data_IF_130235634880
#
_entry.id   IF_130235634880
#
_cell.length_a   1.000
_cell.length_b   1.000
_cell.length_c   1.000
_cell.angle_alpha   90.00
_cell.angle_beta   90.00
_cell.angle_gamma   90.00
#
_symmetry.space_group_name_H-M   'P 1'
#
loop_
_entity.id
_entity.type
_entity.pdbx_description
1 polymer ?
#
# COMPACT_ATOMS: atom_id res chain seq x y z
N UNK A 1 3.73 20.80 17.20
CA UNK A 1 5.11 20.13 16.23
C UNK A 1 6.04 18.66 17.26
N UNK A 2 6.24 17.87 17.26
CA UNK A 2 7.28 16.91 17.98
C UNK A 2 8.41 17.31 16.91
N UNK A 3 9.25 16.94 18.37
CA UNK A 3 11.13 17.02 17.75
C UNK A 3 11.35 15.85 18.11
N UNK A 4 11.56 14.73 16.92
CA UNK A 4 12.04 13.21 17.58
C UNK A 4 13.60 13.66 17.24
N UNK A 5 14.30 13.49 18.86
CA UNK A 5 15.17 13.42 19.01
C UNK A 5 16.72 12.24 18.99
N UNK A 6 16.08 11.43 19.24
CA UNK A 6 16.70 9.61 18.78
C UNK A 6 17.00 9.63 17.33
N UNK A 7 18.00 9.35 17.15
CA UNK A 7 18.52 9.15 15.97
C UNK A 7 17.63 8.07 14.63
N UNK A 8 17.81 8.39 13.58
CA UNK A 8 17.17 7.46 12.66
C UNK A 8 18.57 6.08 12.40
N UNK A 9 17.31 4.96 12.82
CA UNK A 9 18.39 3.69 12.41
C UNK A 9 17.37 2.59 12.20
N UNK A 10 18.25 1.96 11.20
CA UNK A 10 16.38 1.17 10.32
C UNK A 10 16.67 0.08 11.00
N UNK A 11 15.44 -0.40 11.60
CA UNK A 11 14.63 -1.68 12.59
C UNK A 11 14.30 -0.77 14.02
N UNK A 12 14.71 0.34 14.20
CA UNK A 12 14.55 0.97 15.15
C UNK A 12 13.86 2.20 15.15
N UNK A 13 12.71 2.27 14.16
CA UNK A 13 12.11 3.85 13.99
C UNK A 13 10.96 3.59 15.18
N UNK A 14 10.72 2.56 15.94
CA UNK A 14 9.95 2.59 16.98
C UNK A 14 10.18 3.21 18.00
N UNK A 15 11.84 3.01 18.38
CA UNK A 15 11.97 3.89 19.60
C UNK A 15 11.90 5.56 18.81
N UNK A 16 11.92 6.46 18.06
CA UNK A 16 11.51 7.45 17.81
C UNK A 16 10.13 8.05 17.80
N UNK A 17 9.05 7.15 17.31
CA UNK A 17 7.54 7.59 16.97
C UNK A 17 6.88 7.03 17.93
N UNK A 18 7.12 6.19 19.22
CA UNK A 18 5.84 4.76 19.86
C UNK A 18 5.85 6.29 21.21
N UNK A 19 6.87 6.75 21.76
CA UNK A 19 6.40 7.39 22.76
C UNK A 19 5.85 8.73 22.87
N UNK A 20 5.66 9.31 21.47
CA UNK A 20 4.30 10.57 21.44
C UNK A 20 3.61 9.91 20.76
N UNK A 21 3.30 8.65 20.26
CA UNK A 21 2.10 7.45 20.03
C UNK A 21 1.23 7.72 21.24
N UNK A 22 2.14 6.87 22.44
CA UNK A 22 1.79 6.88 23.85
C UNK A 22 1.04 7.65 24.33
N UNK A 23 1.94 8.93 24.22
CA UNK A 23 1.12 10.08 24.63
C UNK A 23 0.02 10.90 23.85
N UNK A 24 0.05 10.29 23.01
CA UNK A 24 -1.52 10.85 22.19
C UNK A 24 -2.87 9.15 22.93
N UNK A 25 -2.45 7.93 22.89
CA UNK A 25 -3.51 7.20 23.87
C UNK A 25 -3.46 7.44 24.88
N UNK A 26 -2.80 8.41 26.27
CA UNK A 26 -2.80 8.53 27.34
C UNK A 26 -4.07 9.82 27.76
N UNK A 27 -3.21 10.67 26.67
CA UNK A 27 -4.52 12.36 26.32
C UNK A 27 -5.65 11.85 26.03
N UNK A 28 -6.02 10.63 25.15
CA UNK A 28 -7.06 10.25 24.84
C UNK A 28 -7.94 9.85 26.10
N UNK A 29 -7.31 8.88 26.75
CA UNK A 29 -7.85 7.82 28.18
C UNK A 29 -7.91 9.21 28.86
N UNK A 30 -7.11 10.14 29.53
CA UNK A 30 -7.55 11.06 30.34
C UNK A 30 -8.54 11.90 30.09
N UNK A 31 -8.96 12.31 29.08
CA UNK A 31 -9.99 13.44 27.71
C UNK A 31 -10.87 13.03 27.36
N UNK A 32 -11.23 11.97 26.62
CA UNK A 32 -12.70 11.14 26.55
C UNK A 32 -12.46 9.92 26.33
N UNK A 33 -12.42 9.03 27.79
CA UNK A 33 -11.80 7.58 27.91
C UNK A 33 -13.03 6.80 27.07
N UNK A 34 -14.49 7.22 26.94
CA UNK A 34 -15.81 6.94 26.32
C UNK A 34 -15.33 6.88 24.82
N UNK A 35 -14.07 7.47 24.21
CA UNK A 35 -13.81 7.33 22.56
C UNK A 35 -12.37 6.21 22.57
N UNK A 36 -11.91 5.40 23.76
CA UNK A 36 -10.98 5.12 23.61
C UNK A 36 -11.64 3.64 22.61
N UNK A 37 -10.17 3.73 21.72
CA UNK A 37 -10.51 2.61 20.34
C UNK A 37 -9.85 1.01 21.32
N UNK A 38 -11.09 0.18 21.17
CA UNK A 38 -10.97 -1.25 21.54
C UNK A 38 -9.50 -1.93 20.60
N UNK A 39 -8.96 -1.11 19.49
CA UNK A 39 -8.23 -1.75 18.41
C UNK A 39 -7.12 -0.18 17.61
N UNK A 40 -6.17 -0.74 17.44
CA UNK A 40 -5.33 0.13 16.64
C UNK A 40 -4.79 -0.26 15.39
N UNK A 41 -4.85 0.42 14.25
CA UNK A 41 -4.39 0.01 12.73
C UNK A 41 -2.96 1.19 12.81
N UNK A 42 -1.72 0.29 12.88
CA UNK A 42 -0.74 1.16 12.94
C UNK A 42 0.08 1.01 11.21
N UNK A 43 0.23 2.03 10.91
CA UNK A 43 0.90 2.24 9.94
C UNK A 43 2.09 2.09 9.65
N UNK A 44 2.55 1.02 10.08
CA UNK A 44 3.91 0.15 10.10
C UNK A 44 4.07 -1.62 10.49
N UNK A 45 4.84 -1.75 11.07
CA UNK A 45 5.11 -3.17 10.74
C UNK A 45 4.88 -3.63 12.79
N UNK A 46 4.42 -4.60 12.46
CA UNK A 46 3.99 -6.07 13.92
C UNK A 46 5.36 -6.71 13.95
N UNK A 47 4.81 -8.07 14.18
CA UNK A 47 5.88 -9.14 13.95
C UNK A 47 6.87 -9.20 13.06
N UNK A 48 5.91 -9.01 11.86
CA UNK A 48 6.99 -8.83 10.20
C UNK A 48 7.98 -7.67 10.51
N UNK A 49 9.11 -7.76 10.88
CA UNK A 49 9.93 -6.87 11.57
C UNK A 49 11.78 -7.55 11.95
N UNK A 50 12.67 -7.19 11.66
CA UNK A 50 13.90 -7.45 11.72
C UNK A 50 14.45 -8.01 12.80
N UNK A 51 13.31 -8.14 14.26
CA UNK A 51 13.30 -8.50 15.18
C UNK A 51 12.13 -9.19 16.05
N UNK A 52 11.56 -9.03 14.95
CA UNK A 52 9.87 -9.79 15.48
C UNK A 52 9.03 -8.81 16.65
N UNK A 53 9.92 -7.31 16.49
CA UNK A 53 9.00 -6.55 17.11
C UNK A 53 9.10 -5.27 16.66
N UNK A 54 8.03 -4.67 15.58
CA UNK A 54 8.04 -3.03 14.89
C UNK A 54 7.35 -2.50 15.88
N UNK A 55 7.17 -1.25 15.24
CA UNK A 55 5.88 -0.20 16.22
C UNK A 55 4.69 -0.65 16.68
N UNK A 56 4.23 -1.49 15.62
CA UNK A 56 2.65 -1.18 16.05
C UNK A 56 2.86 -2.86 17.59
N UNK A 57 4.05 -3.73 17.64
CA UNK A 57 4.26 -4.86 18.78
C UNK A 57 4.51 -3.63 20.10
N UNK A 58 5.12 -2.66 19.77
CA UNK A 58 5.87 -1.68 21.02
C UNK A 58 4.76 -1.22 21.39
N UNK A 59 4.06 -0.41 20.31
CA UNK A 59 2.37 0.46 21.07
C UNK A 59 1.94 -0.08 21.21
N UNK A 60 1.06 -1.23 21.26
CA UNK A 60 0.83 -2.43 21.91
C UNK A 60 0.94 -2.52 23.16
N UNK A 61 2.49 -3.09 23.33
CA UNK A 61 2.43 -3.75 24.51
C UNK A 61 2.60 -2.67 26.44
N UNK A 62 3.03 -1.21 24.98
CA UNK A 62 3.25 -0.17 26.08
C UNK A 62 1.93 0.16 26.36
N UNK A 63 0.67 0.53 25.84
CA UNK A 63 -0.68 0.83 25.80
C UNK A 63 -1.66 -0.65 26.20
N UNK A 64 -1.06 -1.61 26.24
CA UNK A 64 -2.15 -2.72 26.38
C UNK A 64 -3.20 -3.11 25.65
N UNK A 65 -3.20 -2.12 24.47
CA UNK A 65 -4.00 -2.66 23.29
C UNK A 65 -4.48 -2.92 22.44
N UNK A 66 -5.16 -3.99 21.55
CA UNK A 66 -4.96 -4.67 20.95
C UNK A 66 -4.38 -3.45 19.60
N UNK A 67 -2.99 -4.27 18.87
CA UNK A 67 -2.41 -3.48 17.55
C UNK A 67 -2.60 -4.53 16.58
N UNK A 68 -2.72 -3.84 15.32
CA UNK A 68 -2.51 -4.68 14.27
C UNK A 68 -0.97 -3.52 13.23
N UNK A 69 -0.35 -4.24 12.91
CA UNK A 69 0.56 -3.48 11.52
C UNK A 69 -0.21 -3.51 10.34
N UNK A 70 -0.17 -2.40 10.09
CA UNK A 70 -0.76 -2.49 8.16
C UNK A 70 0.29 -1.74 7.80
N UNK A 71 1.45 -2.31 6.66
CA UNK A 71 2.44 -1.92 6.20
C UNK A 71 2.44 -1.79 4.50
N UNK A 72 2.66 -0.82 3.89
CA UNK A 72 2.02 -0.50 2.65
C UNK A 72 3.06 -1.28 1.71
N UNK A 73 4.42 -1.53 1.91
CA UNK A 73 5.47 -2.26 1.69
C UNK A 73 6.23 -3.23 2.09
N UNK A 74 6.45 -4.21 1.30
CA UNK A 74 7.10 -5.70 2.26
C UNK A 74 8.09 -5.39 2.76
N UNK A 75 8.11 -5.68 4.16
CA UNK A 75 9.46 -5.55 4.89
C UNK A 75 10.19 -6.91 4.35
N UNK A 76 11.83 -6.70 3.81
CA UNK A 76 12.46 -8.07 3.52
C UNK A 76 13.29 -8.46 4.52
N UNK A 77 12.81 -9.17 5.39
CA UNK A 77 13.28 -9.84 6.51
C UNK A 77 13.10 -11.72 6.44
N UNK A 78 13.41 -12.41 7.49
CA UNK A 78 14.05 -13.72 7.43
C UNK A 78 13.27 -14.75 6.07
N UNK A 79 14.13 -14.01 5.29
CA UNK A 79 14.52 -14.41 3.68
C UNK A 79 12.80 -14.07 2.47
N UNK A 80 11.95 -13.36 3.57
CA UNK A 80 10.93 -12.92 2.43
C UNK A 80 11.77 -12.00 1.42
N UNK A 81 11.23 -11.91 0.46
CA UNK A 81 11.42 -11.25 -0.63
C UNK A 81 10.68 -10.45 -1.83
N UNK A 82 10.76 -9.82 -2.08
CA UNK A 82 9.80 -8.82 -3.23
C UNK A 82 10.36 -9.74 -4.97
N UNK A 83 10.04 -10.97 -4.61
CA UNK A 83 10.75 -11.64 -6.28
C UNK A 83 10.00 -11.23 -6.91
N UNK A 84 10.13 -12.56 -8.19
CA UNK A 84 9.26 -13.19 -8.99
C UNK A 84 8.08 -13.54 -8.60
N UNK A 85 8.04 -14.70 -7.60
CA UNK A 85 7.53 -15.74 -6.73
C UNK A 85 6.53 -14.99 -6.42
N UNK A 86 7.00 -14.18 -5.47
CA UNK A 86 6.26 -12.92 -4.54
C UNK A 86 5.18 -11.81 -5.44
N UNK A 87 5.67 -11.66 -6.74
CA UNK A 87 4.95 -11.10 -7.62
C UNK A 87 4.13 -11.81 -8.37
N UNK A 88 4.15 -12.62 -8.82
CA UNK A 88 3.39 -14.10 -9.39
C UNK A 88 1.69 -14.45 -8.14
N UNK A 89 2.36 -14.20 -7.14
CA UNK A 89 1.22 -14.48 -5.45
C UNK A 89 0.53 -13.41 -6.11
N UNK A 90 1.09 -11.84 -6.00
CA UNK A 90 0.07 -10.94 -5.96
C UNK A 90 -1.00 -10.97 -7.08
N UNK A 91 -0.17 -11.00 -8.27
CA UNK A 91 -1.72 -10.90 -9.66
C UNK A 91 -2.39 -12.24 -9.61
N UNK A 92 -1.88 -13.54 -8.67
CA UNK A 92 -3.39 -14.37 -8.60
C UNK A 92 -4.56 -13.90 -6.99
N UNK A 93 -3.94 -12.75 -6.63
CA UNK A 93 -5.12 -11.76 -5.43
C UNK A 93 -6.23 -11.72 -6.68
N UNK A 94 -7.28 -11.79 -7.14
CA UNK A 94 -8.76 -11.24 -7.99
C UNK A 94 -9.28 -10.55 -6.99
N UNK A 95 -9.99 -10.58 -5.59
CA UNK A 95 -10.71 -9.68 -5.34
C UNK A 95 -10.24 -9.00 -3.86
N UNK A 96 -11.11 -8.21 -3.47
CA UNK A 96 -10.58 -7.30 -2.54
C UNK A 96 -11.13 -8.45 -1.21
N UNK A 97 -10.27 -8.37 -0.24
CA UNK A 97 -10.60 -9.84 1.02
C UNK A 97 -9.52 -10.88 0.34
N UNK A 98 -8.67 -11.35 -0.83
CA UNK A 98 -7.99 -12.04 -0.91
C UNK A 98 -6.43 -11.90 -0.35
N UNK A 99 -5.88 -12.87 -0.48
CA UNK A 99 -4.96 -12.73 0.76
C UNK A 99 -3.99 -14.44 0.54
N UNK A 100 -2.31 -13.85 0.66
CA UNK A 100 -1.44 -15.32 0.95
C UNK A 100 -0.43 -14.73 1.91
N UNK A 101 -0.28 -16.22 2.73
CA UNK A 101 0.63 -16.29 3.87
C UNK A 101 2.18 -15.71 3.74
N UNK A 102 2.73 -14.82 4.35
CA UNK A 102 4.22 -14.48 4.28
C UNK A 102 5.13 -15.44 5.31
N UNK A 103 5.20 -16.83 4.47
CA UNK A 103 6.19 -17.29 5.30
C UNK A 103 7.79 -17.39 5.27
N UNK A 104 8.25 -16.98 6.44
CA UNK A 104 9.73 -16.84 6.75
C UNK A 104 10.41 -17.70 6.52
N UNK A 105 11.70 -17.99 6.38
CA UNK A 105 12.72 -19.20 6.33
C UNK A 105 12.75 -20.41 7.13
N UNK A 106 11.89 -19.73 8.43
CA UNK A 106 11.77 -20.28 9.64
C UNK A 106 10.64 -21.45 9.80
N UNK A 107 9.70 -21.05 8.97
CA UNK A 107 8.10 -21.71 8.34
C UNK A 107 7.38 -20.73 9.38
N UNK A 108 7.66 -20.35 9.95
CA UNK A 108 7.47 -19.34 10.54
C UNK A 108 5.76 -18.11 9.40
N UNK A 109 5.01 -17.92 9.97
CA UNK A 109 3.98 -17.06 9.25
C UNK A 109 4.27 -15.56 9.88
N UNK A 110 4.74 -14.76 9.15
CA UNK A 110 5.19 -13.90 10.21
C UNK A 110 3.94 -12.81 9.59
N UNK A 111 3.09 -13.05 9.09
CA UNK A 111 2.13 -11.56 8.26
C UNK A 111 1.20 -12.25 7.27
N UNK A 112 0.54 -11.83 6.46
CA UNK A 112 -0.43 -11.84 5.29
C UNK A 112 -0.46 -10.40 3.90
N UNK A 113 -0.34 -11.40 2.90
CA UNK A 113 -0.13 -9.85 1.79
C UNK A 113 -1.70 -9.99 1.84
N UNK A 114 -3.15 -8.81 1.50
CA UNK A 114 -4.20 -8.75 1.48
C UNK A 114 -4.35 -7.74 0.43
N UNK A 115 -5.30 -8.36 -0.16
CA UNK A 115 -5.35 -6.97 -0.85
C UNK A 115 -6.79 -6.48 -0.56
N UNK A 116 -6.66 -5.42 -0.03
CA UNK A 116 -7.53 -4.35 0.45
C UNK A 116 -8.44 -4.20 -0.03
N UNK A 117 -8.51 -3.56 -1.37
CA UNK A 117 -9.48 -3.26 -2.65
C UNK A 117 -9.53 -3.60 -4.13
N UNK A 118 -10.92 -4.10 -4.64
CA UNK A 118 -10.87 -4.27 -5.82
C UNK A 118 -10.00 -3.34 -6.71
N UNK A 119 -9.91 -2.30 -7.18
CA UNK A 119 -9.45 -1.17 -7.52
C UNK A 119 -8.30 -1.19 -7.96
N UNK A 120 -7.34 -1.75 -6.87
CA UNK A 120 -5.53 -1.67 -6.37
C UNK A 120 -5.20 -3.13 -6.74
N UNK A 121 -4.54 -2.76 -7.20
CA UNK A 121 -3.51 -4.30 -7.35
C UNK A 121 -2.28 -3.97 -6.14
N UNK A 122 -1.62 -3.22 -5.75
CA UNK A 122 -0.85 -3.24 -4.96
C UNK A 122 -1.40 -3.78 -3.17
N UNK A 123 -0.75 -4.51 -2.57
CA UNK A 123 -1.66 -5.47 -1.72
C UNK A 123 -1.04 -4.20 -0.25
N UNK A 124 -1.67 -4.77 1.21
CA UNK A 124 -1.09 -4.73 2.25
C UNK A 124 -0.15 -5.38 2.72
N UNK A 125 0.68 -5.34 3.68
CA UNK A 125 1.30 -5.99 4.37
C UNK A 125 0.72 -6.25 6.17
N UNK A 126 -0.12 -7.22 6.10
CA UNK A 126 -0.64 -7.27 7.98
C UNK A 126 0.04 -8.09 8.70
N UNK A 127 0.48 -8.02 9.91
CA UNK A 127 1.12 -8.60 10.76
C UNK A 127 0.43 -7.96 12.14
N UNK A 128 0.59 -9.20 13.23
CA UNK A 128 0.13 -9.12 14.59
C UNK A 128 0.93 -8.12 15.23
N UNK A 129 0.42 -7.06 16.26
CA UNK A 129 1.10 -6.08 16.63
C UNK A 129 1.06 -6.47 18.04
N UNK A 130 -0.46 -6.68 19.03
CA UNK A 130 -0.74 -7.31 20.24
C UNK A 130 -2.49 -7.73 20.20
N UNK A 131 -2.12 -8.58 21.66
CA UNK A 131 -3.47 -9.03 21.64
C UNK A 131 -4.89 -9.00 20.83
N UNK A 132 -4.06 -9.81 19.45
CA UNK A 132 -5.08 -10.14 18.07
C UNK A 132 -4.22 -11.17 17.54
N UNK A 133 -5.51 -12.07 16.62
CA UNK A 133 -4.75 -12.88 16.03
C UNK A 133 -4.43 -12.79 14.60
N UNK A 134 -4.18 -13.26 13.94
CA UNK A 134 -3.36 -12.46 12.48
C UNK A 134 -4.44 -12.58 11.53
N UNK A 135 -5.32 -13.74 11.44
CA UNK A 135 -6.72 -13.74 10.50
C UNK A 135 -7.50 -12.73 10.99
N UNK A 136 -7.77 -12.53 12.60
CA UNK A 136 -8.74 -11.15 12.50
C UNK A 136 -8.04 -10.26 12.52
N UNK A 137 -6.90 -9.94 12.55
CA UNK A 137 -6.16 -8.64 11.79
C UNK A 137 -6.08 -8.42 10.38
N UNK A 138 -5.90 -9.24 9.59
CA UNK A 138 -6.16 -9.40 8.54
C UNK A 138 -8.06 -9.02 7.87
N UNK A 139 -8.50 -10.11 8.49
CA UNK A 139 -10.34 -9.38 8.18
C UNK A 139 -10.98 -7.81 8.82
N UNK A 140 -10.12 -7.65 9.75
CA UNK A 140 -10.30 -6.67 10.27
C UNK A 140 -10.26 -5.25 9.70
N UNK A 141 -8.79 -5.57 9.23
CA UNK A 141 -7.97 -4.34 8.48
C UNK A 141 -8.92 -4.06 6.95
N UNK A 142 -9.27 -5.29 6.52
CA UNK A 142 -9.81 -5.22 5.20
C UNK A 142 -11.50 -4.78 5.20
N UNK A 143 -11.94 -5.01 6.64
CA UNK A 143 -13.45 -4.25 6.86
C UNK A 143 -13.49 -2.97 7.07
N UNK A 144 -12.35 -2.29 7.27
CA UNK A 144 -11.92 -0.68 7.75
C UNK A 144 -11.25 -0.39 6.50
N UNK A 145 -11.51 -1.21 5.21
CA UNK A 145 -11.33 -0.58 3.87
C UNK A 145 -12.00 -0.13 3.20
N UNK A 146 -12.31 1.30 3.00
CA UNK A 146 -13.45 1.86 1.90
C UNK A 146 -12.30 2.13 0.62
N UNK A 147 -11.02 2.49 0.92
CA UNK A 147 -10.18 2.25 -0.18
C UNK A 147 -8.97 1.27 0.29
N UNK A 148 -8.15 1.26 -0.87
CA UNK A 148 -6.59 0.80 -0.46
C UNK A 148 -6.30 0.80 0.69
N UNK A 149 -5.83 1.89 1.08
CA UNK A 149 -5.80 2.10 2.37
C UNK A 149 -6.67 1.92 3.86
N UNK A 150 -6.75 1.41 5.19
CA UNK A 150 -7.52 1.14 5.77
C UNK A 150 -7.98 2.76 6.26
N UNK A 151 -9.53 3.31 6.69
CA UNK A 151 -9.93 4.29 6.51
C UNK A 151 -8.75 5.03 8.00
N UNK A 152 -9.10 4.18 9.13
CA UNK A 152 -8.81 4.80 10.41
C UNK A 152 -7.01 5.27 10.09
N UNK A 153 -6.61 4.49 9.18
CA UNK A 153 -4.57 5.27 8.73
C UNK A 153 -4.60 5.74 7.71
N UNK A 154 -5.83 6.02 6.84
CA UNK A 154 -6.01 7.48 5.89
C UNK A 154 -5.85 8.03 6.52
N UNK A 155 -6.78 8.07 7.50
CA UNK A 155 -7.38 9.56 8.20
C UNK A 155 -6.39 9.69 8.99
N UNK A 156 -5.76 9.77 9.81
CA UNK A 156 -4.40 9.85 10.49
C UNK A 156 -3.19 10.25 9.46
N UNK A 157 -3.24 9.62 8.43
CA UNK A 157 -2.18 10.06 7.58
C UNK A 157 -2.57 11.55 6.70
N UNK A 158 -3.99 12.06 6.37
CA UNK A 158 -4.14 13.21 6.02
C UNK A 158 -4.17 14.25 7.13
N UNK A 159 -4.30 13.97 8.10
CA UNK A 159 -4.54 15.06 9.43
C UNK A 159 -3.15 14.98 9.70
N UNK A 160 -2.07 14.48 9.84
CA UNK A 160 -0.94 14.72 10.18
C UNK A 160 0.11 15.76 8.70
N UNK A 161 -0.27 15.44 7.68
CA UNK A 161 0.04 15.78 6.37
C UNK A 161 -0.60 17.60 6.41
N UNK A 162 -1.90 17.41 7.02
CA UNK A 162 -2.43 19.04 6.83
C UNK A 162 -2.18 19.69 8.36
N UNK A 163 -1.46 18.91 8.83
CA UNK A 163 -0.77 19.55 10.61
C UNK A 163 1.00 19.73 9.90
N UNK A 164 1.23 19.56 9.02
CA UNK A 164 2.44 19.63 8.83
C UNK A 164 2.56 20.69 7.69
N UNK A 165 1.25 20.90 6.63
CA UNK A 165 1.33 22.14 5.34
C UNK A 165 0.92 23.28 6.22
N UNK A 166 -0.04 23.55 7.08
CA UNK A 166 -0.66 24.64 8.26
C UNK A 166 0.65 25.18 8.97
N UNK A 167 1.17 24.51 9.60
CA UNK A 167 2.47 24.82 10.52
C UNK A 167 4.17 25.21 10.05
N UNK A 168 4.27 24.77 8.55
CA UNK A 168 5.21 25.03 7.88
C UNK A 168 5.15 25.77 7.00
N UNK A 169 4.08 25.66 6.12
CA UNK A 169 3.47 26.64 4.94
C UNK A 169 2.94 28.07 5.36
N UNK A 170 3.52 28.87 6.03
CA UNK A 170 3.47 29.84 6.87
C UNK A 170 4.56 30.59 7.16
N UNK A 171 5.65 29.71 7.24
CA UNK A 171 7.04 30.41 7.30
C UNK A 171 7.78 30.92 6.01
N UNK A 172 6.78 31.08 4.98
CA UNK A 172 7.23 31.54 3.55
C UNK A 172 7.12 32.54 2.65
N UNK A 173 6.17 33.04 3.05
CA UNK A 173 5.93 35.17 2.78
C UNK A 173 5.32 35.81 3.65
N UNK A 174 6.18 36.87 4.06
CA UNK A 174 6.00 38.13 3.94
C UNK A 174 5.45 38.91 3.23
N UNK A 175 3.78 39.44 3.27
CA UNK A 175 3.72 40.21 1.71
C UNK A 175 4.34 40.87 1.00
N UNK A 176 5.58 41.58 1.30
CA UNK A 176 6.59 42.79 1.06
C UNK A 176 6.95 42.03 -0.62
N UNK A 177 7.49 40.90 -0.62
CA UNK A 177 7.87 40.23 -1.74
C UNK A 177 7.14 40.31 -3.11
N UNK A 178 6.00 40.54 -3.38
CA UNK A 178 4.93 39.51 -4.29
C UNK A 178 4.91 41.02 -5.45
N UNK A 179 5.72 41.93 -5.35
CA UNK A 179 5.47 43.14 -6.22
C UNK A 179 6.90 43.24 -6.84
N UNK A 180 7.76 42.76 -6.97
CA UNK A 180 9.29 42.66 -7.50
C UNK A 180 9.36 42.15 -8.75
N UNK A 181 8.78 41.14 -8.99
CA UNK A 181 8.75 39.84 -10.01
C UNK A 181 8.01 39.96 -11.59
N UNK A 182 7.67 41.41 -11.56
CA UNK A 182 7.21 42.03 -12.43
C UNK A 182 7.74 42.76 -13.65
N UNK A 183 8.57 43.09 -13.32
CA UNK A 183 9.72 43.77 -14.17
C UNK A 183 11.09 43.42 -13.80
N UNK A 184 11.58 42.24 -14.62
CA UNK A 184 12.78 41.88 -14.96
C UNK A 184 12.62 40.83 -16.06
N UNK A 185 12.35 40.87 -17.23
CA UNK A 185 11.98 39.97 -18.33
C UNK A 185 11.86 40.84 -19.86
N UNK A 186 12.74 41.73 -20.31
CA UNK A 186 12.78 42.38 -21.16
C UNK A 186 14.31 43.13 -21.74
N UNK A 187 15.18 41.69 -22.45
CA UNK A 187 16.09 42.52 -22.60
C UNK A 187 16.61 41.06 -23.25
N UNK A 188 16.35 40.57 -24.46
CA UNK A 188 17.53 40.46 -26.13
C UNK A 188 18.36 39.28 -26.02
N UNK A 189 17.92 38.78 -26.93
CA UNK A 189 18.86 37.46 -27.95
C UNK A 189 18.73 38.35 -29.18
N UNK A 190 19.63 39.04 -29.92
CA UNK A 190 19.62 38.90 -31.47
C UNK A 190 20.93 38.48 -32.13
N UNK A 191 20.23 37.33 -33.04
CA UNK A 191 21.29 36.78 -34.03
C UNK A 191 20.87 37.54 -35.51
N UNK A 192 22.14 37.52 -36.65
CA UNK A 192 21.69 38.36 -37.38
C UNK A 192 21.39 37.84 -38.67
N UNK A 193 20.86 38.04 -39.68
CA UNK A 193 20.48 38.08 -40.73
C UNK A 193 21.38 38.08 -41.46
N UNK A 194 21.29 36.95 -43.07
CA UNK A 194 21.52 36.91 -44.17
C UNK A 194 21.24 36.00 -45.10
N UNK A 195 20.67 36.46 -46.15
CA UNK A 195 20.18 35.66 -47.84
C UNK A 195 20.79 36.92 -48.47
N UNK A 196 20.15 36.24 -49.81
CA UNK A 196 19.69 35.34 -50.27
C UNK A 196 20.68 35.02 -51.76
N UNK A 197 19.65 33.94 -52.66
CA UNK A 197 20.43 33.66 -53.95
C UNK A 197 20.30 32.79 -54.41
N UNK A 198 19.75 31.46 -55.74
CA UNK A 198 19.76 30.77 -56.01
C UNK A 198 20.68 30.40 -57.60
N UNK A 199 20.35 29.60 -58.97
CA UNK A 199 19.83 28.83 -59.09
C UNK A 199 21.16 27.29 -59.56
N UNK A 200 20.30 26.14 -60.52
CA UNK A 200 20.86 25.49 -61.15
C UNK A 200 21.34 23.98 -60.71
N UNK A 201 20.80 22.92 -61.32
CA UNK A 201 20.22 22.13 -62.43
C UNK A 201 20.25 20.81 -62.35
N UNK A 202 19.55 19.61 -62.82
CA UNK A 202 19.45 18.99 -63.66
C UNK A 202 19.41 17.54 -62.78
N UNK A 203 18.56 16.48 -63.01
CA UNK A 203 18.48 15.03 -62.52
C UNK A 203 17.25 14.51 -62.10
N UNK A 204 16.24 14.43 -63.07
CA UNK A 204 15.17 14.07 -62.88
C UNK A 204 14.74 12.16 -63.77
N UNK A 205 13.46 11.18 -63.37
CA UNK A 205 13.52 10.47 -62.68
C UNK A 205 13.30 8.69 -63.89
N UNK A 206 12.10 8.02 -63.37
CA UNK A 206 11.05 7.21 -62.74
C UNK A 206 11.58 5.86 -61.96
N UNK A 207 11.08 4.97 -61.85
CA UNK A 207 9.24 4.44 -61.87
C UNK A 207 9.16 3.67 -60.74
N UNK A 208 7.91 3.64 -59.73
CA UNK A 208 6.39 3.40 -60.13
C UNK A 208 6.03 2.29 -60.27
N UNK A 209 4.72 2.09 -59.63
CA UNK A 209 4.08 0.94 -59.39
C UNK A 209 3.76 -0.26 -58.70
N UNK A 210 2.87 -0.69 -58.20
CA UNK A 210 1.70 -0.22 -57.78
C UNK A 210 0.85 -1.23 -56.87
N UNK A 211 -0.16 -0.70 -56.67
CA UNK A 211 -1.98 -1.75 -56.78
C UNK A 211 -1.82 -2.76 -55.37
N UNK A 212 -2.66 -2.84 -54.88
CA UNK A 212 -4.05 -2.54 -54.58
C UNK A 212 -5.03 -3.60 -54.25
N UNK A 213 -6.32 -3.66 -53.76
CA UNK A 213 -7.20 -4.61 -53.55
C UNK A 213 -7.69 -5.56 -52.50
N UNK A 214 -8.20 -5.55 -51.55
CA UNK A 214 -9.39 -4.86 -51.19
C UNK A 214 -10.05 -6.77 -51.02
N UNK A 215 -11.36 -6.75 -50.48
CA UNK A 215 -12.46 -7.45 -50.21
C UNK A 215 -12.10 -9.09 -49.14
N UNK A 216 -12.93 -9.53 -48.46
CA UNK A 216 -14.32 -9.19 -47.89
C UNK A 216 -14.82 -10.65 -47.32
N UNK A 217 -15.48 -10.30 -45.75
CA UNK A 217 -16.94 -11.09 -45.60
C UNK A 217 -16.43 -12.58 -45.47
N UNK A 218 -16.39 -12.66 -43.68
CA UNK A 218 -18.24 -13.58 -43.24
C UNK A 218 -17.46 -14.64 -42.20
N UNK A 219 -18.52 -14.38 -41.13
CA UNK A 219 -19.03 -15.25 -40.17
C UNK A 219 -19.49 -16.63 -41.01
N UNK A 220 -19.61 -17.56 -40.22
CA UNK A 220 -20.78 -18.09 -38.94
C UNK A 220 -20.67 -18.97 -37.76
N UNK A 221 -21.26 -18.24 -36.55
CA UNK A 221 -21.88 -19.49 -35.75
C UNK A 221 -22.98 -20.10 -36.19
N UNK A 222 -23.79 -21.39 -35.49
CA UNK A 222 -23.43 -21.87 -34.15
C UNK A 222 -23.53 -23.44 -33.86
N UNK A 223 -23.24 -23.65 -32.64
CA UNK A 223 -23.08 -24.81 -31.93
C UNK A 223 -24.11 -25.08 -30.66
N UNK A 224 -24.96 -25.74 -30.40
CA UNK A 224 -25.90 -25.70 -28.94
C UNK A 224 -25.66 -27.14 -28.66
N UNK A 225 -25.01 -27.03 -27.66
CA UNK A 225 -25.91 -28.41 -26.88
C UNK A 225 -25.54 -28.39 -25.34
N UNK A 226 -27.35 -28.16 -24.51
CA UNK A 226 -27.77 -28.90 -23.14
C UNK A 226 -27.05 -30.00 -22.70
N UNK A 227 -27.51 -29.98 -21.49
CA UNK A 227 -27.52 -31.72 -20.80
C UNK A 227 -26.32 -31.88 -19.16
N UNK A 228 -27.11 -32.26 -18.34
CA UNK A 228 -27.80 -32.10 -17.49
C UNK A 228 -27.80 -32.14 -15.68
N UNK A 229 -28.83 -31.83 -15.18
CA UNK A 229 -28.75 -31.69 -13.89
C UNK A 229 -28.31 -32.89 -13.58
N UNK A 230 -27.37 -33.05 -12.53
CA UNK A 230 -27.84 -34.69 -11.39
C UNK A 230 -27.18 -33.83 -10.48
N UNK A 231 -27.94 -34.09 -9.19
CA UNK A 231 -28.54 -33.75 -7.64
C UNK A 231 -27.78 -34.92 -7.04
N UNK A 232 -26.87 -34.38 -6.20
CA UNK A 232 -26.84 -36.04 -5.20
C UNK A 232 -26.37 -35.10 -3.98
N UNK A 233 -27.10 -36.07 -2.62
CA UNK A 233 -27.44 -35.57 -1.49
C UNK A 233 -26.47 -36.32 -1.02
N UNK A 234 -26.04 -34.97 0.22
CA UNK A 234 -25.61 -35.27 1.73
C UNK A 234 -24.95 -36.75 2.52
N UNK A 235 -23.72 -36.32 2.75
CA UNK A 235 -22.69 -36.88 3.42
C UNK A 235 -22.53 -36.23 4.26
N UNK A 236 -22.58 -36.02 5.74
CA UNK A 236 -22.14 -34.98 6.56
C UNK A 236 -21.34 -35.73 7.23
N UNK A 237 -20.12 -34.78 7.34
CA UNK A 237 -18.99 -35.23 8.24
C UNK A 237 -18.95 -34.72 9.81
N UNK A 238 -19.82 -35.56 10.34
CA UNK A 238 -19.27 -35.13 11.87
C UNK A 238 -17.78 -34.62 11.89
N UNK A 239 -17.46 -33.80 12.58
CA UNK A 239 -16.49 -33.08 13.04
C UNK A 239 -15.49 -33.75 14.57
N UNK A 240 -15.17 -34.89 14.96
CA UNK A 240 -14.46 -35.31 15.56
C UNK A 240 -13.57 -33.92 16.88
N UNK A 241 -14.17 -33.82 17.75
CA UNK A 241 -13.27 -32.03 18.33
C UNK A 241 -12.46 -33.11 18.81
N UNK A 242 -11.24 -34.10 19.09
CA UNK A 242 -10.61 -34.35 19.78
C UNK A 242 -9.26 -35.20 19.22
N UNK A 243 -8.70 -34.31 18.43
CA UNK A 243 -7.34 -34.45 17.91
C UNK A 243 -6.62 -32.98 17.78
N UNK A 244 -6.07 -32.54 19.21
CA UNK A 244 -4.98 -31.77 18.89
C UNK A 244 -4.24 -31.45 20.46
N UNK A 245 -2.45 -31.92 20.46
CA UNK A 245 -2.18 -31.88 21.53
C UNK A 245 -2.16 -30.94 21.91
N UNK A 246 -2.02 -30.11 23.39
CA UNK A 246 -2.02 -29.07 24.17
C UNK A 246 -0.19 -28.09 23.97
N UNK A 247 -0.38 -26.61 23.59
CA UNK A 247 0.23 -25.88 23.16
C UNK A 247 1.19 -25.73 24.40
N UNK A 248 2.42 -25.61 24.63
CA UNK A 248 3.35 -25.04 25.75
C UNK A 248 3.06 -23.69 26.06
N UNK A 249 3.17 -23.12 26.95
CA UNK A 249 2.96 -22.34 28.04
C UNK A 249 4.39 -21.48 28.37
N UNK A 250 4.45 -20.62 27.83
CA UNK A 250 5.58 -19.30 28.19
C UNK A 250 5.46 -18.86 28.87
N UNK A 251 6.49 -19.05 30.35
CA UNK A 251 6.50 -18.40 31.26
C UNK A 251 7.66 -16.95 30.82
#
# INVERSE_FOLDING_TARGET
MVGLKAPYVSGFLAFREVPFLVELVQRLQEKEPDLMPQVLLVDGNGVLHQRGFGVACHLGVLTELPCVGVAKKLLQVEGLENNASHKEKIVLLQAGGDTFPLIGNSGTVLGMALKSHDHSTKPLYVSVGHRISLEVAVRLTHRCCRFRIPEPIRQADIRSREYIRRTLGHRGESPAQRKDRSQKEKSTNACPAGGPGAPADQGRPPECFGRSSSTDLRDPEPGFQEQKDQQLKGTRCQEDPDLWPPSPAWV
#
